data_IF_662614034857
#
_entry.id   IF_662614034857
#
_cell.length_a   1.000
_cell.length_b   1.000
_cell.length_c   1.000
_cell.angle_alpha   90.00
_cell.angle_beta   90.00
_cell.angle_gamma   90.00
#
_symmetry.space_group_name_H-M   'P 1'
#
loop_
_entity.id
_entity.type
_entity.pdbx_description
1 polymer ?
#
# COMPACT_ATOMS: atom_id res chain seq x y z
N UNK A 1 -39.03 -99.39 18.30
CA UNK A 1 -38.60 -98.79 16.23
C UNK A 1 -38.42 -97.28 16.61
N UNK A 2 -37.28 -97.11 16.08
CA UNK A 2 -36.84 -95.91 16.25
C UNK A 2 -37.38 -94.58 15.41
N UNK A 3 -38.02 -93.60 15.55
CA UNK A 3 -38.14 -92.16 14.86
C UNK A 3 -37.62 -91.34 14.96
N UNK A 4 -36.28 -90.94 13.59
CA UNK A 4 -35.57 -89.96 13.94
C UNK A 4 -35.78 -89.15 13.52
N UNK A 5 -36.19 -87.85 14.17
CA UNK A 5 -36.67 -86.56 13.59
C UNK A 5 -35.50 -85.43 13.00
N UNK A 6 -35.27 -85.14 12.18
CA UNK A 6 -34.42 -83.95 11.59
C UNK A 6 -34.89 -82.56 11.89
N UNK A 7 -34.45 -81.82 12.70
CA UNK A 7 -34.54 -80.58 13.13
C UNK A 7 -33.45 -79.74 12.21
N UNK A 8 -34.29 -78.70 10.96
CA UNK A 8 -33.06 -77.93 10.30
C UNK A 8 -33.25 -76.49 11.28
N UNK A 9 -32.14 -76.44 11.29
CA UNK A 9 -31.71 -75.24 11.92
C UNK A 9 -31.23 -74.20 10.79
N UNK A 10 -31.47 -73.20 10.50
CA UNK A 10 -31.86 -71.76 9.81
C UNK A 10 -30.67 -71.03 10.16
N UNK A 11 -29.60 -70.92 9.92
CA UNK A 11 -28.93 -69.75 10.03
C UNK A 11 -28.92 -68.48 9.46
N UNK A 12 -29.26 -67.61 9.83
CA UNK A 12 -29.80 -65.84 9.48
C UNK A 12 -28.16 -65.17 9.16
N UNK A 13 -28.18 -65.22 8.27
CA UNK A 13 -26.22 -63.97 7.89
C UNK A 13 -27.20 -62.81 7.83
N UNK A 14 -26.65 -62.30 8.47
CA UNK A 14 -27.06 -60.67 8.61
C UNK A 14 -25.81 -60.21 7.43
N UNK A 15 -25.69 -59.48 7.00
CA UNK A 15 -24.86 -58.94 5.88
C UNK A 15 -24.98 -57.67 6.36
N UNK A 16 -24.84 -56.83 7.37
CA UNK A 16 -24.73 -55.46 7.29
C UNK A 16 -23.86 -55.00 6.40
N UNK A 17 -24.53 -54.35 5.67
CA UNK A 17 -23.85 -53.25 4.13
C UNK A 17 -23.70 -52.34 5.07
N UNK A 18 -22.14 -52.02 5.63
CA UNK A 18 -22.27 -50.93 5.69
C UNK A 18 -22.49 -49.46 4.85
N UNK A 19 -23.13 -48.79 5.23
CA UNK A 19 -23.71 -47.45 4.71
C UNK A 19 -22.46 -46.79 4.16
N UNK A 20 -21.51 -46.40 3.17
CA UNK A 20 -20.64 -45.45 3.29
C UNK A 20 -21.81 -44.63 3.32
N UNK A 21 -21.05 -43.37 4.81
CA UNK A 21 -21.41 -41.88 4.79
C UNK A 21 -20.99 -41.84 3.23
N UNK A 22 -22.04 -41.06 2.58
CA UNK A 22 -21.11 -39.91 1.50
C UNK A 22 -20.15 -39.08 1.99
N UNK A 23 -18.75 -38.91 1.61
CA UNK A 23 -17.75 -38.04 2.26
C UNK A 23 -18.80 -36.76 1.48
N UNK A 24 -18.99 -35.67 2.39
CA UNK A 24 -19.09 -34.11 1.87
C UNK A 24 -18.10 -33.50 1.63
N UNK A 25 -17.61 -33.34 -0.02
CA UNK A 25 -16.79 -32.99 0.04
C UNK A 25 -16.48 -31.01 0.00
N UNK A 26 -15.37 -30.09 0.13
CA UNK A 26 -15.40 -29.07 0.45
C UNK A 26 -16.32 -28.41 -0.81
N UNK A 27 -16.93 -27.47 -1.12
CA UNK A 27 -16.80 -26.56 -1.90
C UNK A 27 -16.06 -25.18 -2.29
N UNK A 28 -15.95 -24.64 -1.12
CA UNK A 28 -14.90 -23.54 -0.96
C UNK A 28 -14.26 -22.78 0.14
N UNK A 29 -13.36 -22.35 0.06
CA UNK A 29 -12.83 -21.82 1.22
C UNK A 29 -12.49 -20.22 1.41
N UNK A 30 -12.33 -19.49 2.62
CA UNK A 30 -12.70 -18.02 2.97
C UNK A 30 -11.77 -18.01 3.89
N UNK A 31 -11.30 -16.73 3.69
CA UNK A 31 -10.22 -15.67 4.70
C UNK A 31 -10.87 -14.54 4.81
N UNK A 32 -10.50 -14.25 6.54
CA UNK A 32 -11.22 -13.01 7.08
C UNK A 32 -9.45 -12.34 7.90
N UNK A 33 -9.92 -10.59 8.19
CA UNK A 33 -8.96 -10.11 9.32
C UNK A 33 -9.88 -9.41 10.16
N UNK A 34 -9.68 -9.83 10.82
CA UNK A 34 -10.80 -9.25 12.50
C UNK A 34 -10.26 -7.94 12.44
N UNK A 35 -8.94 -7.38 12.29
CA UNK A 35 -9.30 -5.47 12.36
C UNK A 35 -9.85 -4.90 11.39
N UNK A 36 -10.53 -5.09 10.57
CA UNK A 36 -11.17 -4.83 9.39
C UNK A 36 -13.01 -5.29 9.82
N UNK A 37 -13.15 -5.24 11.13
CA UNK A 37 -14.86 -5.17 10.97
C UNK A 37 -15.46 -6.96 11.02
N UNK A 38 -14.55 -7.79 10.54
CA UNK A 38 -15.59 -9.00 10.49
C UNK A 38 -16.05 -9.26 8.64
N UNK A 39 -15.78 -8.12 8.17
CA UNK A 39 -15.76 -7.87 6.82
C UNK A 39 -14.90 -9.22 5.48
N UNK A 40 -15.55 -10.41 4.94
CA UNK A 40 -15.21 -10.70 3.76
C UNK A 40 -14.11 -10.05 3.32
N UNK A 41 -13.09 -10.73 2.88
CA UNK A 41 -11.92 -10.03 2.27
C UNK A 41 -12.28 -9.72 0.43
N UNK A 42 -12.50 -8.79 0.19
CA UNK A 42 -12.36 -8.49 -1.51
C UNK A 42 -10.87 -9.03 -1.35
N UNK A 43 -10.56 -10.09 -2.12
CA UNK A 43 -9.15 -10.23 -3.07
C UNK A 43 -8.69 -9.48 -3.97
N UNK A 44 -7.62 -9.20 -4.03
CA UNK A 44 -6.34 -9.58 -2.62
C UNK A 44 -6.64 -9.06 -1.43
N UNK A 45 -6.74 -9.67 -0.12
CA UNK A 45 -6.67 -9.05 1.10
C UNK A 45 -5.19 -8.44 1.02
N UNK A 46 -4.75 -7.08 1.68
CA UNK A 46 -3.51 -6.83 2.16
C UNK A 46 -3.68 -6.24 3.60
N UNK A 47 -3.15 -6.75 4.51
CA UNK A 47 -2.81 -6.15 5.78
C UNK A 47 -1.58 -5.79 6.25
N UNK A 48 -1.19 -4.48 6.96
CA UNK A 48 -0.17 -3.56 6.75
C UNK A 48 0.10 -3.93 8.41
N UNK A 49 1.51 -4.50 9.06
CA UNK A 49 2.00 -4.88 10.38
C UNK A 49 2.97 -4.19 10.48
N UNK A 50 3.35 -3.79 11.93
CA UNK A 50 4.09 -2.82 12.27
C UNK A 50 5.23 -4.30 12.64
N UNK A 51 6.83 -4.48 12.73
CA UNK A 51 7.83 -5.15 13.14
C UNK A 51 7.20 -5.48 14.14
N UNK A 52 7.09 -6.63 15.23
CA UNK A 52 6.65 -7.70 15.95
C UNK A 52 5.43 -7.30 16.05
N UNK A 53 4.42 -7.09 15.07
CA UNK A 53 3.20 -7.32 14.72
C UNK A 53 2.65 -8.52 14.87
N UNK A 54 1.43 -8.85 15.85
CA UNK A 54 1.25 -10.15 15.54
C UNK A 54 -0.77 -10.04 15.54
N UNK A 55 -0.99 -11.00 13.95
CA UNK A 55 -2.33 -10.97 13.85
C UNK A 55 -2.79 -12.51 13.54
N UNK A 56 -3.92 -12.70 14.02
CA UNK A 56 -4.25 -13.68 13.46
C UNK A 56 -5.53 -13.94 12.54
N UNK A 57 -5.51 -14.56 11.08
CA UNK A 57 -6.00 -14.55 10.06
C UNK A 57 -7.11 -15.71 10.58
N UNK A 58 -8.07 -15.62 9.93
CA UNK A 58 -9.27 -16.80 10.05
C UNK A 58 -9.84 -17.08 8.90
N UNK A 59 -9.80 -18.41 8.59
CA UNK A 59 -9.82 -19.54 7.84
C UNK A 59 -11.32 -20.67 7.91
N UNK A 60 -11.92 -20.57 6.97
CA UNK A 60 -13.43 -21.83 7.04
C UNK A 60 -13.81 -21.89 5.69
N UNK A 61 -13.39 -23.49 6.11
CA UNK A 61 -14.22 -24.15 4.81
C UNK A 61 -15.61 -24.78 4.72
N UNK A 62 -16.33 -24.24 3.48
CA UNK A 62 -17.39 -24.68 3.30
C UNK A 62 -18.06 -25.80 2.57
N UNK A 63 -18.57 -26.78 2.89
CA UNK A 63 -19.72 -27.12 3.89
C UNK A 63 -19.26 -27.45 5.30
N UNK A 64 -20.22 -26.62 6.34
CA UNK A 64 -19.76 -26.55 7.56
C UNK A 64 -19.57 -28.41 8.19
N UNK A 65 -19.77 -29.26 7.21
CA UNK A 65 -19.92 -30.86 8.08
C UNK A 65 -19.36 -31.43 7.11
N UNK A 66 -18.13 -30.97 6.44
CA UNK A 66 -17.46 -31.75 4.77
C UNK A 66 -16.34 -32.71 5.60
N UNK A 67 -15.67 -33.63 5.18
CA UNK A 67 -15.00 -34.76 6.21
C UNK A 67 -13.99 -34.51 6.08
N UNK A 68 -12.93 -33.75 5.20
CA UNK A 68 -11.83 -33.25 5.20
C UNK A 68 -11.51 -31.45 5.61
N UNK A 69 -11.70 -30.99 6.68
CA UNK A 69 -11.30 -29.83 7.21
C UNK A 69 -9.57 -29.17 7.44
N UNK A 70 -8.65 -29.93 6.99
CA UNK A 70 -7.39 -29.36 7.41
C UNK A 70 -6.76 -28.59 6.66
N UNK A 71 -6.67 -27.39 6.96
CA UNK A 71 -5.67 -25.88 6.44
C UNK A 71 -4.53 -25.97 6.54
N UNK A 72 -3.89 -25.87 5.78
CA UNK A 72 -2.29 -25.91 5.52
C UNK A 72 -2.19 -24.09 5.62
N UNK A 73 -1.32 -23.46 5.88
CA UNK A 73 -0.56 -22.54 6.38
C UNK A 73 0.59 -22.15 5.96
N UNK A 74 1.15 -21.40 5.30
CA UNK A 74 2.20 -21.07 4.48
C UNK A 74 2.67 -19.44 4.45
N UNK A 75 4.08 -19.23 4.31
CA UNK A 75 4.67 -17.80 4.37
C UNK A 75 5.27 -17.83 3.28
N UNK A 76 5.17 -17.26 1.93
CA UNK A 76 6.64 -17.46 0.94
C UNK A 76 7.96 -16.73 1.27
N UNK A 77 7.92 -15.65 2.53
CA UNK A 77 8.72 -14.99 2.71
C UNK A 77 9.03 -15.03 4.40
N UNK A 78 9.00 -16.04 4.93
CA UNK A 78 9.11 -16.40 6.43
C UNK A 78 9.78 -15.08 6.94
N UNK A 79 11.22 -14.52 6.54
CA UNK A 79 11.85 -14.00 7.22
C UNK A 79 11.34 -12.40 7.48
N UNK A 80 10.07 -12.27 6.47
CA UNK A 80 9.43 -11.07 6.83
C UNK A 80 7.98 -11.34 7.32
N UNK A 81 7.53 -12.56 7.04
CA UNK A 81 6.10 -12.75 7.92
C UNK A 81 6.15 -14.18 8.16
N UNK A 82 6.31 -14.76 9.31
CA UNK A 82 5.60 -16.21 9.49
C UNK A 82 4.06 -16.55 9.94
N UNK A 83 3.61 -17.53 9.33
CA UNK A 83 2.43 -17.89 10.08
C UNK A 83 2.68 -18.94 10.76
N UNK A 84 1.96 -19.41 12.03
CA UNK A 84 1.38 -20.43 12.32
C UNK A 84 0.30 -21.80 11.93
N UNK A 85 0.10 -22.79 12.35
CA UNK A 85 -1.27 -23.65 12.10
C UNK A 85 -2.52 -23.09 11.82
N UNK A 86 -2.56 -22.07 13.23
CA UNK A 86 -3.88 -21.63 14.18
C UNK A 86 -4.18 -20.27 12.89
N UNK A 87 -3.02 -20.25 11.91
CA UNK A 87 -3.10 -18.87 11.32
C UNK A 87 -2.51 -17.27 12.04
N UNK A 88 -1.71 -17.41 12.64
CA UNK A 88 -1.38 -16.39 13.90
C UNK A 88 0.11 -16.28 12.45
N UNK A 89 -0.11 -14.86 12.22
CA UNK A 89 1.03 -14.12 11.66
C UNK A 89 1.98 -13.13 12.63
N UNK A 90 3.01 -13.67 12.51
CA UNK A 90 4.28 -12.34 13.18
C UNK A 90 4.98 -11.87 12.22
N UNK A 91 5.26 -10.57 12.32
CA UNK A 91 5.89 -9.37 11.67
C UNK A 91 7.46 -9.65 11.97
N UNK A 92 8.31 -9.75 11.45
CA UNK A 92 9.73 -10.21 11.18
C UNK A 92 10.66 -8.72 10.73
N UNK A 93 10.98 -8.67 9.41
CA UNK A 93 11.70 -7.71 9.13
C UNK A 93 10.55 -6.44 7.74
N UNK A 94 11.12 -5.35 7.89
CA UNK A 94 10.28 -4.75 6.54
C UNK A 94 10.39 -5.26 5.68
N UNK A 95 8.76 -5.74 4.85
CA UNK A 95 8.77 -6.39 3.16
C UNK A 95 7.71 -6.72 2.93
N UNK A 96 7.56 -7.37 2.04
CA UNK A 96 6.25 -8.02 1.89
C UNK A 96 6.13 -9.79 1.70
N UNK A 97 5.21 -10.02 2.18
CA UNK A 97 5.20 -11.71 2.03
C UNK A 97 4.05 -11.81 2.38
N UNK A 98 3.39 -13.31 1.18
CA UNK A 98 2.06 -14.20 1.06
C UNK A 98 1.87 -15.00 2.22
N UNK A 99 0.71 -14.64 2.91
CA UNK A 99 0.27 -15.78 3.60
C UNK A 99 -0.93 -16.70 2.92
N UNK A 100 -0.46 -17.90 2.56
CA UNK A 100 -1.70 -18.91 1.57
C UNK A 100 -2.07 -19.68 2.87
N UNK A 101 -3.49 -20.07 3.00
CA UNK A 101 -4.35 -20.94 3.59
C UNK A 101 -4.89 -21.89 2.49
N UNK A 102 -4.96 -23.29 2.30
CA UNK A 102 -5.35 -24.08 1.36
C UNK A 102 -5.72 -25.37 2.16
N UNK A 103 -7.09 -25.73 1.38
CA UNK A 103 -7.05 -27.39 1.64
C UNK A 103 -5.83 -27.80 1.59
N UNK A 104 -6.15 -29.17 2.37
CA UNK A 104 -4.74 -30.33 2.28
C UNK A 104 -4.84 -31.05 0.96
N UNK A 105 -6.00 -30.95 0.25
CA UNK A 105 -6.10 -31.56 -1.12
C UNK A 105 -5.24 -30.80 -2.28
N UNK A 106 -5.13 -29.65 -1.72
CA UNK A 106 -4.88 -27.88 -2.50
C UNK A 106 -5.73 -27.10 -3.39
N UNK A 107 -6.97 -28.04 -3.72
CA UNK A 107 -8.20 -27.88 -4.07
C UNK A 107 -8.36 -26.63 -4.15
N UNK A 108 -8.40 -25.77 -3.10
CA UNK A 108 -9.02 -24.22 -2.70
C UNK A 108 -7.90 -23.88 -1.83
N UNK A 109 -7.75 -22.52 -2.18
CA UNK A 109 -6.36 -21.35 -1.43
C UNK A 109 -6.75 -20.25 -1.48
N UNK A 110 -6.70 -19.56 -0.58
CA UNK A 110 -6.68 -17.90 -0.22
C UNK A 110 -5.65 -17.60 0.02
N UNK A 111 -4.97 -16.23 0.01
CA UNK A 111 -3.87 -15.54 0.09
C UNK A 111 -4.35 -14.21 0.82
N UNK A 112 -3.50 -13.68 1.57
CA UNK A 112 -3.43 -12.32 2.43
C UNK A 112 -2.10 -11.50 2.28
N UNK A 113 -1.85 -10.57 1.46
CA UNK A 113 -0.81 -9.83 1.60
C UNK A 113 -0.01 -9.46 2.79
N UNK A 114 0.81 -9.66 3.27
CA UNK A 114 1.50 -9.31 4.63
C UNK A 114 2.20 -8.12 4.68
N UNK A 115 2.50 -6.85 4.60
CA UNK A 115 3.15 -6.10 4.15
C UNK A 115 3.69 -5.37 5.72
N UNK A 116 5.06 -5.51 5.75
CA UNK A 116 5.27 -5.12 7.28
C UNK A 116 6.29 -4.02 6.95
N UNK A 117 6.26 -3.19 8.34
CA UNK A 117 6.78 -2.05 8.12
C UNK A 117 7.42 -1.92 9.32
N UNK A 118 7.99 -0.68 9.66
CA UNK A 118 9.29 -0.45 10.92
C UNK A 118 7.88 -0.40 12.13
N UNK A 119 8.59 -0.83 13.53
CA UNK A 119 8.24 -0.22 14.77
C UNK A 119 8.83 0.84 15.37
N UNK A 120 7.67 1.89 15.97
CA UNK A 120 8.42 2.81 16.77
C UNK A 120 7.66 4.12 16.29
N UNK A 121 8.33 5.27 16.94
CA UNK A 121 7.30 6.65 17.15
C UNK A 121 7.86 7.05 15.78
N UNK A 122 7.18 7.23 14.45
CA UNK A 122 7.28 7.48 13.48
C UNK A 122 7.15 8.88 13.51
N UNK A 123 8.32 9.35 13.76
CA UNK A 123 8.39 10.99 13.73
C UNK A 123 8.56 11.72 12.79
N UNK A 124 7.45 12.95 12.11
CA UNK A 124 7.74 13.91 10.73
C UNK A 124 7.96 15.12 11.54
N UNK A 125 8.81 15.81 10.85
CA UNK A 125 9.05 16.98 11.39
C UNK A 125 8.83 17.95 9.57
N UNK A 126 7.50 19.10 9.68
CA UNK A 126 7.54 19.91 8.65
C UNK A 126 8.33 21.34 9.42
N UNK A 127 8.86 22.41 8.08
CA UNK A 127 8.84 23.48 8.64
C UNK A 127 8.16 24.57 7.86
N UNK A 128 7.60 25.18 8.85
CA UNK A 128 6.33 26.37 7.77
C UNK A 128 7.41 27.47 8.07
N UNK A 129 7.15 27.94 6.87
CA UNK A 129 8.08 29.71 6.37
C UNK A 129 7.32 30.49 6.72
N UNK A 130 7.65 32.00 6.46
CA UNK A 130 7.18 33.12 6.69
C UNK A 130 6.49 34.22 6.05
N UNK A 131 5.98 33.62 5.41
CA UNK A 131 5.07 33.84 4.20
C UNK A 131 3.41 34.32 4.71
N UNK A 132 3.04 32.63 5.21
CA UNK A 132 1.94 32.63 5.53
C UNK A 132 1.30 32.07 6.80
N UNK A 133 0.30 32.61 7.64
CA UNK A 133 -0.28 32.47 9.03
C UNK A 133 -0.96 31.06 9.36
N UNK A 134 -1.40 30.61 8.10
CA UNK A 134 -2.29 29.13 8.28
C UNK A 134 -1.25 28.01 7.49
N UNK A 135 -1.57 26.73 8.48
CA UNK A 135 -0.72 25.27 7.81
C UNK A 135 -2.05 24.83 7.49
N UNK A 136 -2.56 24.19 6.50
CA UNK A 136 -3.44 22.87 6.44
C UNK A 136 -2.64 22.07 6.20
N UNK A 137 -2.61 20.75 6.57
CA UNK A 137 -2.32 18.97 7.26
C UNK A 137 -3.72 18.44 7.29
N UNK A 138 -3.39 17.15 6.33
CA UNK A 138 -3.77 15.87 6.43
C UNK A 138 -2.55 14.99 6.94
N UNK A 139 -3.26 14.47 7.93
CA UNK A 139 -2.58 13.00 8.11
C UNK A 139 -3.52 11.93 8.28
N UNK A 140 -3.42 10.93 7.40
CA UNK A 140 -4.10 9.33 8.08
C UNK A 140 -3.08 8.45 8.14
N UNK A 141 -3.43 7.41 8.64
CA UNK A 141 -2.73 6.34 8.80
C UNK A 141 -3.52 5.07 9.77
N UNK A 142 -2.70 4.55 10.40
CA UNK A 142 -3.18 3.24 11.34
C UNK A 142 -3.04 3.58 12.89
N UNK A 143 -3.39 3.69 14.07
CA UNK A 143 -3.10 3.86 15.50
C UNK A 143 -3.41 6.08 15.69
N UNK A 144 -3.17 6.16 16.82
CA UNK A 144 -2.96 7.78 17.31
C UNK A 144 -1.83 8.66 17.02
N UNK A 145 -2.06 9.65 16.27
CA UNK A 145 -0.66 10.53 16.25
C UNK A 145 -1.30 11.81 17.10
N UNK A 146 0.11 12.37 17.19
CA UNK A 146 -0.17 13.80 17.98
C UNK A 146 0.23 14.91 16.69
N UNK A 147 -0.38 15.56 16.85
CA UNK A 147 0.33 17.38 15.88
C UNK A 147 0.44 17.86 16.98
N UNK A 148 1.56 18.40 16.73
CA UNK A 148 2.04 19.59 17.75
C UNK A 148 2.65 20.55 16.87
N UNK A 149 1.93 21.93 16.94
CA UNK A 149 2.04 22.66 15.63
C UNK A 149 3.23 23.50 16.50
N UNK A 150 4.25 23.25 17.02
CA UNK A 150 5.34 24.56 17.59
C UNK A 150 5.07 26.06 18.21
N UNK A 151 3.58 25.99 18.20
CA UNK A 151 3.61 27.13 19.07
C UNK A 151 2.50 26.78 20.38
N UNK A 152 3.34 25.42 21.05
CA UNK A 152 2.40 25.16 22.17
C UNK A 152 0.94 24.35 21.97
N UNK A 153 0.61 24.93 20.77
CA UNK A 153 -0.36 23.74 20.74
C UNK A 153 -0.55 22.63 19.89
N UNK A 154 -1.15 22.20 20.74
CA UNK A 154 -1.09 19.97 20.72
C UNK A 154 -2.55 19.80 19.95
N UNK A 155 -2.59 19.00 19.42
CA UNK A 155 -3.93 17.88 18.76
C UNK A 155 -3.26 16.21 19.29
N UNK A 156 -4.22 15.51 19.68
CA UNK A 156 -4.09 13.70 19.57
C UNK A 156 -5.35 13.95 18.62
N UNK A 157 -5.05 12.95 17.67
CA UNK A 157 -5.75 12.25 16.55
C UNK A 157 -5.85 10.95 16.11
N UNK A 158 -6.54 10.41 15.83
CA UNK A 158 -6.49 9.28 15.44
C UNK A 158 -7.03 8.63 13.40
N UNK A 159 -6.44 7.46 13.39
CA UNK A 159 -6.81 7.10 11.87
C UNK A 159 -8.14 6.98 11.52
N UNK A 160 -9.45 7.51 12.07
CA UNK A 160 -10.84 7.71 12.13
C UNK A 160 -10.99 8.99 11.44
N UNK A 161 -10.51 9.84 11.63
CA UNK A 161 -10.70 11.26 11.86
C UNK A 161 -9.87 11.82 10.60
N UNK A 162 -10.39 11.74 9.31
CA UNK A 162 -10.21 11.94 8.02
C UNK A 162 -10.06 13.51 7.61
N UNK A 163 -10.60 14.17 9.15
CA UNK A 163 -10.76 15.69 8.90
C UNK A 163 -9.57 16.56 8.45
N UNK A 164 -9.66 17.43 7.05
CA UNK A 164 -8.20 18.33 7.19
C UNK A 164 -8.25 19.19 8.17
N UNK A 165 -6.91 19.10 9.07
CA UNK A 165 -6.69 19.95 10.10
C UNK A 165 -6.14 21.43 9.70
N UNK A 166 -6.71 22.39 9.96
CA UNK A 166 -6.23 23.85 10.20
C UNK A 166 -5.75 24.82 11.45
N UNK A 167 -4.25 24.98 11.19
CA UNK A 167 -4.12 25.81 12.20
C UNK A 167 -3.69 27.09 11.60
N UNK A 168 -4.01 28.25 12.55
CA UNK A 168 -3.68 29.60 12.34
C UNK A 168 -2.89 30.01 13.43
N UNK A 169 -1.19 30.67 13.03
CA UNK A 169 -0.12 31.16 13.99
C UNK A 169 -1.01 32.56 14.18
N UNK A 170 -0.77 33.06 15.05
CA UNK A 170 -0.66 34.61 15.57
C UNK A 170 0.56 35.39 15.09
N UNK A 171 1.87 34.34 14.28
CA UNK A 171 2.35 35.77 13.53
C UNK A 171 2.83 34.80 12.34
N UNK A 172 3.72 35.14 12.14
CA UNK A 172 4.51 34.99 10.59
C UNK A 172 5.85 34.00 10.76
N UNK A 173 5.92 33.83 11.92
CA UNK A 173 7.24 33.58 12.64
C UNK A 173 7.57 31.74 12.02
N UNK A 174 8.20 31.62 11.42
CA UNK A 174 8.82 29.60 11.09
C UNK A 174 8.74 28.93 12.21
N UNK A 175 8.36 27.63 11.94
CA UNK A 175 7.90 26.73 13.04
C UNK A 175 8.04 25.59 12.61
N UNK A 176 8.78 24.68 13.32
CA UNK A 176 8.88 23.19 13.21
C UNK A 176 7.52 22.59 13.51
N UNK A 177 6.41 21.66 12.69
CA UNK A 177 5.41 21.22 13.09
C UNK A 177 6.18 19.15 13.33
N UNK A 178 5.50 18.87 14.21
CA UNK A 178 5.52 17.91 14.26
C UNK A 178 4.49 16.28 14.62
N UNK A 179 4.82 15.89 13.79
CA UNK A 179 3.99 14.57 13.63
C UNK A 179 4.24 13.78 14.28
N UNK A 180 3.80 12.70 15.53
CA UNK A 180 4.15 11.63 16.19
C UNK A 180 3.48 10.71 16.64
N UNK A 181 4.11 9.41 16.51
CA UNK A 181 3.23 8.34 16.35
C UNK A 181 2.50 7.83 15.54
N UNK A 182 1.68 6.77 15.94
CA UNK A 182 0.97 6.30 14.61
C UNK A 182 1.17 6.02 13.47
N UNK A 183 1.09 5.38 12.26
CA UNK A 183 1.64 4.77 11.41
C UNK A 183 0.96 5.58 10.15
N UNK A 184 1.75 6.89 10.24
CA UNK A 184 1.07 8.02 9.00
C UNK A 184 1.43 6.80 7.63
N UNK A 185 0.47 6.59 6.97
CA UNK A 185 0.57 6.13 5.45
C UNK A 185 0.11 7.33 4.42
N UNK A 186 -0.71 8.25 4.67
CA UNK A 186 -0.88 9.71 3.72
C UNK A 186 -1.14 10.74 4.93
N UNK A 187 -0.27 11.23 4.03
CA UNK A 187 0.18 13.18 4.71
C UNK A 187 -0.12 13.93 3.31
N UNK A 188 -1.00 15.03 3.58
CA UNK A 188 -0.83 16.01 2.47
C UNK A 188 -0.66 17.55 3.30
N UNK A 189 0.34 18.66 2.58
CA UNK A 189 0.63 19.39 3.60
C UNK A 189 0.21 20.83 2.46
N UNK A 190 0.03 21.68 2.88
CA UNK A 190 -0.28 23.29 1.91
C UNK A 190 -0.04 24.16 3.23
N UNK A 191 0.90 25.30 2.31
CA UNK A 191 1.60 26.76 2.87
C UNK A 191 2.47 27.02 2.17
N UNK A 192 3.52 27.43 3.49
CA UNK A 192 5.01 27.69 3.11
C UNK A 192 5.64 27.08 3.26
N UNK A 193 5.51 25.57 3.78
CA UNK A 193 6.47 24.46 3.68
C UNK A 193 7.71 24.95 3.52
N UNK A 194 9.31 25.06 3.83
CA UNK A 194 10.51 24.90 3.46
C UNK A 194 11.35 23.80 3.75
N UNK A 195 10.81 22.97 4.07
CA UNK A 195 11.42 21.49 4.53
C UNK A 195 10.76 20.72 4.96
N UNK A 196 10.60 19.25 4.52
CA UNK A 196 10.10 17.94 5.31
C UNK A 196 11.06 17.07 5.00
N UNK A 197 10.99 16.83 6.55
CA UNK A 197 11.56 15.70 6.85
C UNK A 197 10.93 14.31 6.97
N UNK A 198 10.86 13.36 6.15
CA UNK A 198 10.13 11.78 6.01
C UNK A 198 11.09 10.99 6.14
N UNK A 199 12.43 11.61 7.34
CA UNK A 199 13.25 10.07 7.11
C UNK A 199 12.46 8.96 8.20
N UNK A 200 12.05 8.64 8.88
CA UNK A 200 11.27 7.96 9.91
C UNK A 200 10.15 7.25 9.40
N UNK A 201 9.28 7.86 8.81
CA UNK A 201 8.08 7.91 8.12
C UNK A 201 7.85 6.52 6.73
N UNK A 202 8.65 6.10 7.05
CA UNK A 202 8.72 4.95 6.24
C UNK A 202 7.67 3.93 5.59
N UNK A 203 6.57 4.05 6.50
CA UNK A 203 5.24 3.66 5.81
C UNK A 203 4.13 4.63 4.73
N UNK A 204 4.66 5.22 4.48
CA UNK A 204 4.31 6.78 3.95
C UNK A 204 3.87 6.00 2.17
N UNK A 205 2.71 5.86 1.58
CA UNK A 205 2.29 5.40 0.55
C UNK A 205 1.44 6.87 -0.53
N UNK A 206 0.82 7.35 0.81
CA UNK A 206 0.57 8.60 -0.13
C UNK A 206 1.01 10.42 0.74
N UNK A 207 1.86 10.88 -0.43
CA UNK A 207 2.57 12.10 -0.13
C UNK A 207 1.89 13.10 -1.04
N UNK A 208 1.42 14.40 -0.24
CA UNK A 208 0.85 15.90 -0.85
C UNK A 208 1.16 16.83 -0.13
N UNK A 209 2.41 17.09 -0.80
CA UNK A 209 3.07 18.73 -0.42
C UNK A 209 3.50 19.58 -1.91
N UNK A 210 2.22 19.61 -2.03
CA UNK A 210 1.83 20.74 -3.08
C UNK A 210 1.26 21.90 -2.48
N UNK A 211 1.67 23.11 -3.47
CA UNK A 211 1.84 23.84 -3.08
C UNK A 211 2.57 24.39 -1.61
N UNK A 212 3.42 25.05 -1.95
CA UNK A 212 4.62 25.00 -0.99
C UNK A 212 5.74 25.29 -1.58
N UNK A 213 6.83 25.73 -0.95
CA UNK A 213 8.43 26.33 -1.59
C UNK A 213 9.89 25.79 -1.11
N UNK A 214 9.21 24.41 -1.36
CA UNK A 214 10.36 23.58 -1.28
C UNK A 214 11.20 23.33 -2.24
N UNK A 215 12.74 23.47 -1.86
CA UNK A 215 13.44 23.50 -2.77
C UNK A 215 14.32 22.06 -3.10
N UNK A 216 14.25 21.28 -2.28
CA UNK A 216 14.34 20.09 -1.89
C UNK A 216 13.53 19.26 -1.53
N UNK A 217 13.46 18.00 -2.36
CA UNK A 217 12.95 16.79 -1.60
C UNK A 217 13.23 15.17 -1.50
N UNK A 218 13.19 15.11 -0.05
CA UNK A 218 14.12 13.40 -0.01
C UNK A 218 12.72 12.87 0.18
N UNK A 219 12.39 11.60 -0.50
CA UNK A 219 11.68 10.61 -0.26
C UNK A 219 12.11 8.72 -0.40
N UNK A 220 13.68 9.22 -0.35
CA UNK A 220 14.83 7.74 -0.68
C UNK A 220 13.98 6.73 0.44
N UNK A 221 13.45 7.38 1.85
CA UNK A 221 13.27 6.26 2.50
C UNK A 221 11.97 5.81 2.63
N UNK A 222 10.92 6.81 2.38
CA UNK A 222 9.62 6.51 1.36
C UNK A 222 9.40 5.06 0.12
N UNK A 223 9.93 4.19 0.57
CA UNK A 223 10.26 3.30 -0.76
C UNK A 223 8.78 2.28 -0.85
N UNK A 224 7.82 2.45 -0.51
CA UNK A 224 5.88 2.42 -0.58
C UNK A 224 5.53 3.44 -1.01
N UNK A 225 6.24 4.62 -1.35
CA UNK A 225 4.90 5.78 -2.08
C UNK A 225 4.46 5.29 -3.28
N UNK A 226 2.81 4.92 -3.47
CA UNK A 226 2.17 4.92 -4.24
C UNK A 226 1.87 5.66 -5.10
N UNK A 227 1.89 7.21 -4.24
CA UNK A 227 1.50 8.24 -5.33
C UNK A 227 2.12 9.49 -4.76
N UNK A 228 2.32 10.54 -5.29
CA UNK A 228 3.31 11.71 -4.89
C UNK A 228 2.91 12.77 -5.61
N UNK A 229 2.27 14.10 -4.54
CA UNK A 229 2.41 14.79 -5.26
C UNK A 229 3.14 16.07 -4.83
N UNK A 230 4.11 16.89 -5.50
CA UNK A 230 4.88 17.65 -5.11
C UNK A 230 4.70 19.57 -6.08
N UNK A 231 3.83 19.20 -6.69
CA UNK A 231 3.46 20.57 -7.66
C UNK A 231 3.68 21.71 -7.01
N UNK A 232 3.44 22.56 -8.08
CA UNK A 232 3.67 24.09 -7.15
C UNK A 232 4.47 24.40 -5.73
N UNK A 233 5.98 23.89 -6.25
CA UNK A 233 7.20 24.16 -5.49
C UNK A 233 8.33 24.72 -6.26
N UNK A 234 9.89 24.71 -5.52
CA UNK A 234 10.65 25.03 -6.76
C UNK A 234 11.84 24.10 -6.27
N UNK A 235 11.16 22.98 -6.39
CA UNK A 235 11.88 21.65 -6.78
C UNK A 235 13.15 21.96 -7.69
N UNK A 236 14.41 21.79 -8.09
CA UNK A 236 15.12 21.97 -9.14
C UNK A 236 15.29 20.09 -9.65
N UNK A 237 15.33 19.48 -8.61
CA UNK A 237 15.79 17.70 -8.73
C UNK A 237 14.66 17.43 -8.21
N UNK A 238 14.85 15.59 -8.99
CA UNK A 238 13.83 14.63 -7.70
C UNK A 238 14.46 13.59 -8.36
N UNK A 239 14.75 12.94 -7.02
CA UNK A 239 15.09 11.79 -7.45
C UNK A 239 14.24 10.25 -6.91
N UNK A 240 13.99 9.62 -7.57
CA UNK A 240 12.71 8.98 -7.36
C UNK A 240 12.84 7.31 -7.39
N UNK A 241 14.55 6.90 -7.78
CA UNK A 241 15.22 6.07 -7.55
C UNK A 241 14.98 4.71 -7.07
N UNK A 242 14.35 5.11 -5.58
CA UNK A 242 13.83 4.64 -4.26
C UNK A 242 12.73 4.10 -4.38
N UNK A 243 11.71 4.90 -5.27
CA UNK A 243 10.43 4.91 -5.04
C UNK A 243 9.68 3.91 -6.19
N UNK A 244 10.16 2.31 -6.56
CA UNK A 244 9.99 1.99 -7.37
C UNK A 244 8.20 1.50 -7.55
N UNK A 245 7.13 1.77 -6.60
CA UNK A 245 6.08 1.21 -6.09
C UNK A 245 5.15 2.16 -6.75
N UNK A 246 5.52 3.88 -7.14
CA UNK A 246 5.08 4.87 -7.76
C UNK A 246 4.47 4.33 -9.10
N UNK A 247 3.17 4.86 -9.18
CA UNK A 247 1.92 4.52 -10.01
C UNK A 247 1.69 6.37 -10.51
N UNK A 248 1.78 7.50 -9.63
CA UNK A 248 0.80 8.35 -9.84
C UNK A 248 2.01 9.83 -9.47
N UNK A 249 2.83 10.34 -10.22
CA UNK A 249 3.44 11.26 -10.10
C UNK A 249 2.42 12.60 -10.58
N UNK A 250 2.63 13.84 -9.62
CA UNK A 250 2.84 15.48 -10.19
C UNK A 250 3.56 15.92 -10.02
N UNK A 251 4.53 16.31 -10.35
CA UNK A 251 5.60 17.87 -9.96
C UNK A 251 5.41 18.74 -11.00
N UNK A 252 4.34 18.97 -11.54
CA UNK A 252 4.44 20.38 -12.49
C UNK A 252 4.49 21.04 -11.62
N UNK A 253 4.75 22.77 -12.29
CA UNK A 253 4.89 23.91 -11.52
C UNK A 253 6.44 23.80 -11.29
N UNK A 254 7.29 23.51 -11.46
CA UNK A 254 8.66 23.22 -10.46
C UNK A 254 9.62 23.72 -11.08
N UNK A 255 11.21 23.75 -10.99
CA UNK A 255 12.16 24.23 -11.60
C UNK A 255 13.10 22.95 -12.06
N UNK A 256 12.59 21.77 -12.07
CA UNK A 256 13.17 20.40 -12.54
C UNK A 256 14.02 20.63 -14.28
N UNK A 257 15.11 20.30 -14.30
CA UNK A 257 15.87 20.28 -15.29
C UNK A 257 16.07 19.16 -16.16
N UNK A 258 15.46 18.20 -15.34
CA UNK A 258 15.71 15.95 -15.72
C UNK A 258 14.67 15.98 -15.13
N UNK A 259 14.53 14.35 -15.33
CA UNK A 259 13.43 13.94 -14.70
C UNK A 259 13.54 11.94 -15.38
N UNK A 260 14.06 11.25 -13.83
CA UNK A 260 14.46 9.92 -14.41
C UNK A 260 13.38 9.06 -13.71
N UNK A 261 12.62 8.44 -14.25
CA UNK A 261 11.31 7.38 -13.94
C UNK A 261 11.57 5.97 -14.04
N UNK A 262 12.94 5.97 -14.53
CA UNK A 262 13.74 4.16 -15.10
C UNK A 262 13.43 3.15 -13.85
N UNK A 263 12.89 3.49 -12.85
CA UNK A 263 12.83 2.58 -11.64
C UNK A 263 10.83 2.45 -11.21
N UNK A 264 10.56 3.76 -11.60
CA UNK A 264 8.95 3.75 -11.10
C UNK A 264 8.36 2.86 -12.24
N UNK A 265 8.63 1.57 -12.33
CA UNK A 265 8.05 0.92 -13.81
C UNK A 265 6.42 0.95 -13.52
N UNK A 266 5.87 1.14 -12.02
CA UNK A 266 4.34 0.92 -12.03
C UNK A 266 3.31 2.15 -12.54
N UNK A 267 4.66 3.19 -12.94
CA UNK A 267 4.07 4.39 -13.22
C UNK A 267 2.63 4.73 -14.73
N UNK A 268 1.77 4.94 -14.30
CA UNK A 268 0.46 5.25 -15.16
C UNK A 268 0.49 6.29 -15.19
N UNK A 269 0.53 8.00 -14.49
CA UNK A 269 0.43 8.84 -15.06
C UNK A 269 1.62 10.15 -14.26
N UNK A 270 1.99 10.60 -15.49
CA UNK A 270 2.91 11.74 -14.81
C UNK A 270 2.57 12.85 -15.41
N UNK A 271 2.97 13.95 -14.33
CA UNK A 271 2.50 15.20 -14.51
C UNK A 271 4.18 16.08 -14.27
N UNK A 272 4.38 16.56 -15.43
CA UNK A 272 5.29 17.36 -15.19
C UNK A 272 5.71 18.29 -16.15
N UNK A 273 4.42 19.03 -16.44
CA UNK A 273 4.25 20.29 -17.36
C UNK A 273 4.72 21.43 -16.33
N UNK A 274 4.88 22.94 -16.79
CA UNK A 274 5.43 23.95 -16.21
C UNK A 274 7.02 23.57 -15.68
N UNK A 275 7.93 23.01 -16.14
CA UNK A 275 9.29 22.57 -15.76
C UNK A 275 9.95 23.27 -16.68
N UNK A 276 11.71 23.32 -16.58
CA UNK A 276 12.87 23.78 -17.32
C UNK A 276 13.13 22.19 -18.24
N UNK A 277 12.07 21.33 -18.59
CA UNK A 277 12.97 20.23 -19.33
C UNK A 277 12.69 20.68 -20.87
N UNK A 278 14.34 20.91 -21.11
CA UNK A 278 14.09 21.29 -22.37
C UNK A 278 14.17 19.95 -23.28
N UNK A 279 14.16 20.37 -24.70
CA UNK A 279 14.17 18.93 -25.93
C UNK A 279 14.80 17.81 -25.47
N UNK A 280 16.07 18.16 -25.32
CA UNK A 280 16.70 16.96 -24.79
C UNK A 280 16.24 16.07 -23.72
N UNK A 281 15.82 16.65 -22.46
CA UNK A 281 15.64 16.49 -21.34
C UNK A 281 14.05 15.54 -21.05
N UNK A 282 13.53 15.89 -22.02
CA UNK A 282 12.15 15.40 -22.20
C UNK A 282 12.46 14.12 -22.83
N UNK A 283 12.81 14.23 -23.96
CA UNK A 283 13.54 12.82 -24.70
C UNK A 283 13.85 11.78 -23.83
N UNK A 284 15.14 12.41 -23.23
CA UNK A 284 15.45 11.36 -22.07
C UNK A 284 14.86 11.13 -21.40
N UNK A 285 13.67 11.71 -20.69
CA UNK A 285 12.95 11.24 -19.93
C UNK A 285 11.81 10.16 -20.70
N UNK A 286 11.54 10.28 -21.71
CA UNK A 286 10.61 9.54 -22.49
C UNK A 286 10.85 8.16 -22.68
N UNK A 287 12.94 7.79 -22.91
CA UNK A 287 13.09 6.65 -22.77
C UNK A 287 13.26 6.12 -21.82
N UNK A 288 13.00 6.77 -20.37
CA UNK A 288 12.78 5.93 -19.22
C UNK A 288 11.69 5.59 -18.76
N UNK A 289 10.39 5.75 -19.58
CA UNK A 289 9.13 5.72 -19.24
C UNK A 289 8.86 4.08 -19.76
N UNK A 290 7.95 3.42 -18.62
CA UNK A 290 7.96 2.12 -18.82
C UNK A 290 6.86 1.09 -19.68
N UNK A 291 6.77 0.23 -20.38
CA UNK A 291 5.98 -0.48 -21.01
C UNK A 291 5.02 -1.15 -21.11
N UNK A 292 4.51 -1.14 -19.73
CA UNK A 292 3.30 -1.74 -19.16
C UNK A 292 2.10 -1.57 -20.01
N UNK A 293 1.18 -2.40 -19.86
CA UNK A 293 -0.30 -3.02 -20.52
C UNK A 293 -0.90 -1.43 -19.62
N UNK A 294 -2.23 -1.17 -20.52
CA UNK A 294 -2.85 -0.21 -19.97
C UNK A 294 -3.17 1.33 -20.29
N UNK A 295 -3.74 2.11 -20.30
CA UNK A 295 -3.91 3.40 -20.19
C UNK A 295 -3.26 4.50 -19.59
N UNK A 296 -1.76 4.80 -20.07
CA UNK A 296 -0.54 5.98 -19.41
C UNK A 296 -0.72 7.22 -20.04
N UNK A 297 -0.29 8.02 -19.00
CA UNK A 297 -0.51 9.47 -19.50
C UNK A 297 0.63 10.53 -18.91
N UNK A 298 1.00 11.24 -20.08
CA UNK A 298 2.29 12.41 -19.27
C UNK A 298 1.72 13.40 -19.67
N UNK A 299 1.80 14.29 -18.92
CA UNK A 299 1.47 15.98 -19.54
C UNK A 299 3.06 16.55 -18.98
N UNK A 300 3.51 17.47 -20.47
CA UNK A 300 4.36 18.04 -20.81
C UNK A 300 4.43 19.94 -21.13
N UNK A 301 3.35 20.06 -20.84
CA UNK A 301 3.03 21.48 -21.46
C UNK A 301 3.84 22.25 -21.03
N UNK A 302 3.85 23.72 -21.50
CA UNK A 302 5.06 24.90 -20.56
C UNK A 302 6.38 24.12 -20.51
N UNK A 303 6.57 23.50 -20.73
CA UNK A 303 8.69 23.08 -20.40
C UNK A 303 9.26 23.89 -22.04
N UNK A 304 10.26 24.46 -21.78
CA UNK A 304 10.95 24.95 -22.71
C UNK A 304 11.24 23.50 -24.01
N UNK A 305 11.16 22.39 -23.86
CA UNK A 305 11.46 21.72 -24.54
C UNK A 305 9.87 20.87 -25.60
N UNK A 306 8.92 21.33 -24.67
CA UNK A 306 7.78 20.47 -25.54
C UNK A 306 7.29 20.67 -26.34
N UNK A 307 7.29 22.06 -27.57
CA UNK A 307 7.15 21.69 -28.65
C UNK A 307 8.04 21.44 -29.99
N UNK A 308 9.44 21.58 -29.40
CA UNK A 308 10.34 20.40 -30.21
C UNK A 308 10.64 18.97 -30.28
N UNK A 309 10.15 18.50 -28.71
CA UNK A 309 10.41 17.18 -28.74
C UNK A 309 9.79 16.49 -29.82
N UNK A 310 10.67 15.22 -30.14
CA UNK A 310 10.17 13.98 -30.43
C UNK A 310 8.91 12.95 -28.83
N UNK A 311 7.94 13.25 -30.08
CA UNK A 311 6.79 12.59 -28.85
C UNK A 311 6.40 10.89 -28.85
N UNK A 312 6.99 11.12 -30.29
CA UNK A 312 7.41 9.77 -30.73
C UNK A 312 8.07 8.33 -30.03
N UNK A 313 8.95 8.71 -29.40
CA UNK A 313 9.66 7.81 -28.05
C UNK A 313 8.84 7.63 -26.69
N UNK A 314 7.51 8.36 -26.34
CA UNK A 314 6.78 8.24 -25.33
C UNK A 314 5.71 7.53 -26.36
N UNK A 315 5.06 7.74 -27.05
CA UNK A 315 3.84 6.97 -27.90
C UNK A 315 3.99 5.72 -28.26
N UNK A 316 5.26 5.54 -28.57
CA UNK A 316 5.83 4.17 -28.97
C UNK A 316 5.79 3.11 -27.92
N UNK A 317 5.90 3.62 -26.79
CA UNK A 317 5.67 3.09 -25.45
C UNK A 317 4.68 3.09 -24.86
N UNK A 318 3.19 3.17 -25.44
CA UNK A 318 1.92 3.54 -25.35
C UNK A 318 1.41 4.33 -24.42
N UNK A 319 2.24 5.20 -24.21
CA UNK A 319 1.80 6.75 -23.76
C UNK A 319 1.33 7.30 -24.35
N UNK A 320 0.17 8.06 -23.99
CA UNK A 320 -0.45 9.54 -24.44
C UNK A 320 0.32 10.62 -23.96
N UNK A 321 0.57 11.20 -24.79
CA UNK A 321 1.16 12.40 -24.54
C UNK A 321 0.42 13.91 -24.56
N UNK A 322 0.06 14.90 -23.28
CA UNK A 322 -0.42 15.68 -22.99
C UNK A 322 0.25 16.97 -23.50
N UNK A 323 -0.11 18.46 -23.50
CA UNK A 323 0.41 19.65 -23.88
C UNK A 323 -0.32 20.52 -22.67
N UNK A 324 -1.24 19.69 -21.96
CA UNK A 324 -2.29 20.98 -20.98
C UNK A 324 -1.40 21.29 -19.73
N UNK A 325 -1.57 23.08 -19.73
CA UNK A 325 -0.79 23.54 -18.25
C UNK A 325 -1.25 23.28 -17.28
#
# INVERSE_FOLDING_TARGET
MKKVCFLALVTYLVVTTACDKEDVALTDLYLYIPTNGNTLIQEPATLMLEIGDKETLIAFAEPDNATNKELLWSSDTPPVATVNDNGEVVAITTGMANITVSTNDGRYSKTCHIFVIPAGPKRMTLTKGINYDNVSLLVSGRGTFTIDWGDGSIIETDSSDWGLQVHSYSDRSSRTINIIGGNVSTLSCESDIIDFDLSNNIALTNLGCNLNVLTSLDVSKNIWLYSLSCNYNHLTSLDLSNNVNLTWLDCCVNKLTSLDVSKNIALTSLKCNTNNLKTNDLEALFETLNTNAGTKKIYIGGNPGTEACDRGIATNKGWIVSDWK
#
